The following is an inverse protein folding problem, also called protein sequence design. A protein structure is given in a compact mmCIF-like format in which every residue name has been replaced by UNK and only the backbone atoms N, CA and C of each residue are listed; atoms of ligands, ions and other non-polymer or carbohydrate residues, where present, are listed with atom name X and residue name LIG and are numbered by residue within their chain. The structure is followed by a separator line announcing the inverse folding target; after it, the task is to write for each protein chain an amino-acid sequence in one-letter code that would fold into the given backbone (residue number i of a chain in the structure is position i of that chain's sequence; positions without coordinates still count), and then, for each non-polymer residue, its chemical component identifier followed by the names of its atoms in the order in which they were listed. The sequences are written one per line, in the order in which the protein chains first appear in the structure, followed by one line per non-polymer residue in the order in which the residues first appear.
data_IF_705530840150
#
_entry.id   IF_705530840150
#
_cell.length_a   1.000
_cell.length_b   1.000
_cell.length_c   1.000
_cell.angle_alpha   90.00
_cell.angle_beta   90.00
_cell.angle_gamma   90.00
#
_symmetry.space_group_name_H-M   'P 1'
#
loop_
_entity.id
_entity.type
_entity.pdbx_description
1 polymer ?
#
# COMPACT_ATOMS: atom_id res chain seq x y z
N UNK A 1 -31.14 54.29 -6.11
CA UNK A 1 -30.22 52.92 -6.20
C UNK A 1 -29.76 52.75 -4.32
N UNK A 2 -28.80 53.88 -4.30
CA UNK A 2 -28.29 53.27 -2.69
C UNK A 2 -28.86 53.48 -1.36
N UNK A 3 -29.70 54.44 -0.79
CA UNK A 3 -30.78 54.35 0.26
C UNK A 3 -31.63 53.03 0.29
N UNK A 4 -31.92 52.17 -0.65
CA UNK A 4 -32.91 51.20 -0.35
C UNK A 4 -31.75 49.85 -0.06
N UNK A 5 -30.41 49.92 -0.92
CA UNK A 5 -29.43 49.10 -0.10
C UNK A 5 -28.87 48.95 1.12
N UNK A 6 -28.90 50.36 1.31
CA UNK A 6 -28.18 50.61 3.48
C UNK A 6 -29.66 49.67 3.99
N UNK A 7 -30.68 50.44 3.64
CA UNK A 7 -32.33 49.84 4.39
C UNK A 7 -32.36 48.34 4.00
N UNK A 8 -31.79 47.56 3.67
CA UNK A 8 -31.86 46.15 3.67
C UNK A 8 -30.82 45.72 4.52
N UNK A 9 -29.33 46.16 4.54
CA UNK A 9 -28.49 46.16 4.74
C UNK A 9 -28.99 45.82 6.55
N UNK A 10 -29.03 47.21 7.16
CA UNK A 10 -29.65 47.40 7.96
C UNK A 10 -30.87 46.45 9.13
N UNK A 11 -31.36 45.51 8.51
CA UNK A 11 -32.59 45.39 8.44
C UNK A 11 -31.89 43.90 9.05
N UNK A 12 -31.07 43.10 8.29
CA UNK A 12 -30.18 42.14 8.44
C UNK A 12 -29.63 41.62 9.07
N UNK A 13 -29.01 43.08 9.66
CA UNK A 13 -27.84 42.96 11.06
C UNK A 13 -29.39 42.97 12.26
N UNK A 14 -30.07 43.44 12.53
CA UNK A 14 -30.91 43.13 13.56
C UNK A 14 -31.48 42.11 13.83
N UNK A 15 -31.65 41.31 12.75
CA UNK A 15 -32.32 40.05 12.51
C UNK A 15 -31.15 39.05 12.88
N UNK A 16 -29.92 39.42 12.60
CA UNK A 16 -28.80 38.43 13.01
C UNK A 16 -28.40 38.24 14.85
N UNK A 17 -28.35 39.82 14.96
CA UNK A 17 -28.29 40.13 16.54
C UNK A 17 -29.24 39.30 16.95
N UNK A 18 -30.66 39.58 17.14
CA UNK A 18 -31.59 38.45 17.36
C UNK A 18 -31.45 37.56 17.38
N UNK A 19 -30.94 36.65 16.55
CA UNK A 19 -31.21 35.17 16.31
C UNK A 19 -29.39 35.01 17.47
N UNK A 20 -28.82 35.71 17.54
CA UNK A 20 -27.69 35.84 18.46
C UNK A 20 -27.79 35.79 19.53
N UNK A 21 -28.70 37.00 20.56
CA UNK A 21 -29.26 36.74 21.87
C UNK A 21 -29.93 35.50 21.90
N UNK A 22 -30.95 35.19 20.77
CA UNK A 22 -31.65 33.74 20.92
C UNK A 22 -30.81 32.40 21.28
N UNK A 23 -29.50 32.37 20.51
CA UNK A 23 -28.70 31.61 20.64
C UNK A 23 -27.84 31.48 21.93
N UNK A 24 -27.62 32.93 22.26
CA UNK A 24 -26.97 32.92 23.55
C UNK A 24 -27.90 32.12 25.23
N UNK A 25 -29.29 32.78 24.78
CA UNK A 25 -30.04 32.28 25.89
C UNK A 25 -30.61 30.79 25.86
N UNK A 26 -30.79 30.29 24.77
CA UNK A 26 -30.87 28.70 24.64
C UNK A 26 -29.37 27.79 25.10
N UNK A 27 -28.21 28.74 24.50
CA UNK A 27 -27.09 27.80 25.48
C UNK A 27 -26.91 28.18 26.76
N UNK A 28 -27.09 29.06 27.47
CA UNK A 28 -27.38 29.61 29.00
C UNK A 28 -27.96 28.23 29.76
N UNK A 29 -29.30 27.91 29.42
CA UNK A 29 -29.82 27.35 29.58
C UNK A 29 -29.98 25.61 29.30
N UNK A 30 -29.12 25.43 28.29
CA UNK A 30 -28.33 24.11 27.85
C UNK A 30 -27.31 23.59 29.27
N UNK A 31 -26.61 24.64 29.45
CA UNK A 31 -25.57 24.97 30.39
C UNK A 31 -25.96 24.68 31.58
N UNK A 32 -27.19 25.46 31.99
CA UNK A 32 -27.84 24.99 33.31
C UNK A 32 -28.54 23.66 33.64
N UNK A 33 -28.87 23.20 32.50
CA UNK A 33 -29.90 21.83 32.42
C UNK A 33 -28.45 20.87 32.91
N UNK A 34 -27.40 20.97 32.14
CA UNK A 34 -26.18 20.08 32.21
C UNK A 34 -25.54 20.04 33.85
N UNK A 35 -26.05 21.48 34.11
CA UNK A 35 -25.52 21.46 35.52
C UNK A 35 -25.80 20.79 36.78
N UNK A 36 -27.75 21.07 36.33
CA UNK A 36 -28.64 20.49 37.39
C UNK A 36 -28.50 18.73 37.11
N UNK A 37 -28.26 18.10 35.64
CA UNK A 37 -28.33 16.96 35.58
C UNK A 37 -26.62 16.13 36.12
N UNK A 38 -25.80 16.99 36.05
CA UNK A 38 -24.55 16.57 37.24
C UNK A 38 -24.69 16.72 38.26
N UNK A 39 -25.28 17.50 39.31
CA UNK A 39 -25.20 17.75 40.68
C UNK A 39 -26.07 16.38 41.01
N UNK A 40 -27.74 15.85 39.90
CA UNK A 40 -28.38 15.30 40.39
C UNK A 40 -27.51 13.71 40.36
N UNK A 41 -26.97 13.26 39.15
CA UNK A 41 -26.28 12.30 38.65
C UNK A 41 -25.28 12.00 40.11
N UNK A 42 -24.18 12.94 40.65
CA UNK A 42 -23.45 13.14 41.59
C UNK A 42 -24.23 12.24 43.14
N UNK A 43 -25.49 13.32 42.91
CA UNK A 43 -25.94 13.25 44.65
C UNK A 43 -26.91 11.32 44.75
N UNK A 44 -27.34 11.28 43.23
CA UNK A 44 -27.61 9.75 42.84
C UNK A 44 -26.40 8.52 43.28
N UNK A 45 -25.05 8.49 42.67
CA UNK A 45 -24.26 8.15 42.75
C UNK A 45 -23.28 8.13 44.31
N UNK A 46 -23.25 8.85 44.84
CA UNK A 46 -23.03 9.00 46.67
C UNK A 46 -24.26 8.52 47.19
N UNK A 47 -25.81 8.14 46.92
CA UNK A 47 -26.79 7.20 47.84
C UNK A 47 -26.19 5.74 47.88
N UNK A 48 -26.19 5.86 45.98
CA UNK A 48 -25.76 4.06 45.48
C UNK A 48 -24.86 3.67 46.32
N UNK A 49 -23.51 4.49 46.54
CA UNK A 49 -22.12 4.20 47.13
C UNK A 49 -22.32 3.81 48.49
N UNK A 50 -22.59 5.02 49.03
CA UNK A 50 -23.54 4.35 50.39
C UNK A 50 -24.14 3.39 51.18
N UNK A 51 -25.00 3.05 50.45
CA UNK A 51 -26.54 1.86 50.71
C UNK A 51 -25.17 0.39 50.08
N UNK A 52 -24.67 0.58 49.25
CA UNK A 52 -23.40 -0.35 48.88
C UNK A 52 -22.08 -1.05 50.14
N UNK A 53 -21.79 0.39 50.22
CA UNK A 53 -21.03 0.27 51.70
C UNK A 53 -21.42 0.04 52.85
N UNK A 54 -22.84 0.06 53.33
CA UNK A 54 -23.08 -0.29 54.50
C UNK A 54 -24.68 -0.64 53.69
N UNK A 55 -25.50 -2.21 53.70
CA UNK A 55 -26.40 -2.61 53.03
C UNK A 55 -27.29 -2.68 54.31
N UNK A 56 -26.82 -2.41 55.71
CA UNK A 56 -27.42 -3.03 56.95
C UNK A 56 -28.47 -1.76 57.27
N UNK A 57 -27.88 -0.54 56.91
CA UNK A 57 -28.31 0.69 56.87
C UNK A 57 -30.00 1.02 55.59
N UNK A 58 -30.97 0.85 56.04
CA UNK A 58 -31.94 1.21 55.39
C UNK A 58 -32.77 3.05 55.16
N UNK A 59 -32.63 3.76 54.63
CA UNK A 59 -33.58 5.03 54.47
C UNK A 59 -34.46 5.03 53.76
N UNK A 60 -35.33 5.96 53.65
CA UNK A 60 -36.31 6.14 52.97
C UNK A 60 -36.09 7.06 51.75
N UNK A 61 -36.81 6.22 50.39
CA UNK A 61 -36.01 6.53 48.91
C UNK A 61 -36.66 8.12 48.56
N UNK A 62 -37.93 8.23 49.44
CA UNK A 62 -38.60 9.37 48.96
C UNK A 62 -37.99 11.00 49.59
N UNK A 63 -37.14 10.89 50.28
CA UNK A 63 -36.12 11.92 51.16
C UNK A 63 -35.87 13.11 49.80
N UNK A 64 -35.75 13.96 50.23
CA UNK A 64 -34.59 14.79 49.24
C UNK A 64 -32.82 14.44 49.70
N UNK A 65 -31.99 14.53 48.89
CA UNK A 65 -30.72 14.21 49.03
C UNK A 65 -30.29 14.78 50.21
N UNK A 66 -30.59 16.12 50.64
CA UNK A 66 -29.92 16.45 52.24
C UNK A 66 -30.07 16.03 53.07
N UNK A 67 -31.66 16.13 52.99
CA UNK A 67 -32.56 15.15 54.39
C UNK A 67 -32.17 13.24 54.44
N UNK A 68 -31.60 12.65 53.32
CA UNK A 68 -31.35 11.45 53.22
C UNK A 68 -30.33 11.21 54.05
N UNK A 69 -29.01 12.30 53.45
CA UNK A 69 -27.69 12.23 54.35
C UNK A 69 -28.10 12.30 55.61
N UNK A 70 -28.70 12.74 56.16
CA UNK A 70 -29.12 13.24 57.38
C UNK A 70 -29.85 11.84 58.28
N UNK A 71 -30.60 11.64 57.66
CA UNK A 71 -31.18 10.34 58.31
C UNK A 71 -30.75 9.10 58.07
N UNK A 72 -29.17 9.05 57.26
CA UNK A 72 -28.71 8.13 56.75
C UNK A 72 -27.48 8.14 57.81
N UNK A 73 -27.00 9.02 57.97
CA UNK A 73 -26.09 9.05 59.22
C UNK A 73 -26.42 9.10 60.67
N UNK A 74 -27.96 9.25 60.77
CA UNK A 74 -28.61 8.86 61.98
C UNK A 74 -28.78 7.62 62.41
N UNK A 75 -29.27 6.71 61.39
CA UNK A 75 -29.12 5.41 61.23
C UNK A 75 -27.93 4.45 61.05
N UNK A 76 -26.71 5.41 60.89
CA UNK A 76 -25.27 4.19 60.73
C UNK A 76 -24.83 5.06 62.38
N UNK A 77 -24.64 5.98 63.24
CA UNK A 77 -24.52 5.91 64.42
C UNK A 77 -25.36 5.13 65.44
N UNK A 78 -26.83 4.73 64.88
CA UNK A 78 -27.57 3.61 65.74
C UNK A 78 -27.09 2.43 65.44
N UNK A 79 -26.63 1.96 64.10
CA UNK A 79 -26.19 0.59 63.70
C UNK A 79 -24.38 0.80 64.49
N UNK A 80 -23.46 1.51 64.74
CA UNK A 80 -22.64 1.67 65.06
C UNK A 80 -22.89 1.17 66.53
N UNK A 81 -23.52 1.88 67.32
CA UNK A 81 -23.94 1.65 68.42
C UNK A 81 -24.13 0.25 69.01
N UNK A 82 -24.87 -0.37 67.84
CA UNK A 82 -25.52 -2.11 68.04
C UNK A 82 -24.09 -2.79 68.06
N UNK A 83 -23.58 -2.48 67.19
CA UNK A 83 -22.12 -3.65 66.59
C UNK A 83 -21.49 -3.56 67.72
N UNK A 84 -21.48 -2.22 68.84
CA UNK A 84 -20.06 -2.52 69.78
C UNK A 84 -20.92 -3.03 71.02
N UNK A 85 -21.82 -2.98 70.82
CA UNK A 85 -22.39 -3.92 71.69
C UNK A 85 -22.85 -5.42 71.91
N UNK A 86 -23.04 -6.15 70.56
CA UNK A 86 -22.77 -7.06 69.93
C UNK A 86 -21.64 -7.32 70.16
N UNK A 87 -20.36 -6.94 69.79
CA UNK A 87 -19.20 -7.31 70.68
C UNK A 87 -18.82 -7.88 71.90
N UNK A 88 -19.23 -6.63 73.11
CA UNK A 88 -19.63 -6.42 74.37
C UNK A 88 -19.95 -7.92 74.45
N UNK A 89 -20.66 -8.23 74.00
CA UNK A 89 -21.93 -9.81 74.61
C UNK A 89 -20.80 -10.75 74.08
N UNK A 90 -20.66 -11.06 72.91
CA UNK A 90 -19.35 -11.73 72.45
C UNK A 90 -18.00 -12.21 73.75
N UNK A 91 -17.02 -10.82 73.90
CA UNK A 91 -16.48 -11.02 75.03
C UNK A 91 -16.85 -11.48 76.57
N UNK A 92 -18.11 -11.46 76.51
CA UNK A 92 -18.75 -12.28 77.73
C UNK A 92 -19.40 -13.26 77.89
N UNK A 93 -19.18 -13.82 76.32
CA UNK A 93 -19.94 -15.24 76.17
C UNK A 93 -18.90 -16.58 76.51
N UNK A 94 -17.79 -16.13 76.39
CA UNK A 94 -16.49 -16.92 76.49
C UNK A 94 -15.94 -17.49 78.21
N UNK A 95 -16.73 -17.64 78.68
CA UNK A 95 -16.58 -17.98 80.38
C UNK A 95 -16.94 -19.23 80.67
N UNK A 96 -18.32 -20.03 80.39
CA UNK A 96 -17.93 -21.03 80.61
C UNK A 96 -18.25 -22.54 79.73
N UNK A 97 -17.45 -23.32 79.18
CA UNK A 97 -17.78 -24.80 78.94
C UNK A 97 -16.92 -25.48 78.36
N UNK A 98 -16.22 -26.50 79.33
CA UNK A 98 -15.25 -27.63 79.47
C UNK A 98 -15.44 -28.72 78.82
N UNK A 99 -14.35 -28.95 78.20
CA UNK A 99 -14.37 -29.96 77.53
C UNK A 99 -15.00 -31.32 77.35
N UNK A 100 -14.98 -32.23 76.23
CA UNK A 100 -15.54 -33.45 75.89
C UNK A 100 -14.59 -34.17 74.85
N UNK A 101 -13.62 -34.32 75.00
CA UNK A 101 -13.04 -34.97 73.65
C UNK A 101 -13.36 -37.23 74.37
N UNK A 102 -13.65 -36.93 72.39
CA UNK A 102 -14.20 -38.87 72.40
C UNK A 102 -14.66 -38.50 70.94
N UNK A 103 -13.70 -40.03 70.49
CA UNK A 103 -14.06 -39.84 69.13
C UNK A 103 -13.30 -39.42 67.59
N UNK A 104 -12.37 -39.51 67.19
CA UNK A 104 -12.20 -38.97 65.92
C UNK A 104 -10.12 -39.84 65.63
N UNK A 105 -10.37 -40.93 65.33
CA UNK A 105 -9.10 -41.75 65.45
C UNK A 105 -8.96 -42.19 63.99
N UNK A 106 -9.75 -41.84 62.79
CA UNK A 106 -9.48 -42.15 61.34
C UNK A 106 -9.65 -40.67 60.66
N UNK A 107 -10.09 -39.93 60.89
CA UNK A 107 -9.80 -38.43 60.45
C UNK A 107 -8.39 -37.54 60.74
N UNK A 108 -7.57 -38.43 61.01
CA UNK A 108 -6.21 -37.50 61.39
C UNK A 108 -5.39 -37.59 59.87
N UNK A 109 -5.46 -37.85 59.04
CA UNK A 109 -4.95 -37.95 57.63
C UNK A 109 -5.42 -36.90 56.59
N UNK A 110 -6.54 -36.80 57.07
CA UNK A 110 -7.48 -35.56 56.39
C UNK A 110 -7.31 -33.98 56.91
N UNK A 111 -7.06 -34.67 58.00
CA UNK A 111 -6.91 -33.34 58.72
C UNK A 111 -5.58 -32.86 58.76
N UNK A 112 -4.66 -33.22 58.33
CA UNK A 112 -3.79 -33.03 58.12
C UNK A 112 -3.13 -32.19 57.11
N UNK A 113 -3.53 -32.45 55.72
CA UNK A 113 -3.87 -31.93 54.40
C UNK A 113 -4.90 -30.94 54.64
N UNK A 114 -5.81 -30.93 55.17
CA UNK A 114 -6.25 -29.62 55.50
C UNK A 114 -5.84 -28.41 55.90
N UNK A 115 -5.02 -29.05 57.47
CA UNK A 115 -3.93 -28.28 57.86
C UNK A 115 -2.74 -27.60 57.28
N UNK A 116 -2.02 -28.10 55.83
CA UNK A 116 -1.19 -27.84 55.45
C UNK A 116 -1.85 -27.28 54.18
N UNK A 117 -3.05 -27.36 53.89
CA UNK A 117 -3.61 -26.77 52.69
C UNK A 117 -3.64 -25.24 52.99
N UNK A 118 -4.49 -25.28 54.78
CA UNK A 118 -5.02 -23.85 55.36
C UNK A 118 -3.33 -22.97 55.46
N UNK A 119 -2.45 -23.76 55.65
CA UNK A 119 -1.30 -22.76 55.74
C UNK A 119 -0.90 -22.32 54.37
N UNK A 120 -1.17 -23.20 53.62
CA UNK A 120 -0.53 -22.68 52.24
C UNK A 120 -1.05 -21.26 51.65
N UNK A 121 -2.71 -21.45 52.17
CA UNK A 121 -3.23 -20.04 52.17
C UNK A 121 -3.26 -19.04 52.50
N UNK A 122 -2.76 -18.67 53.51
CA UNK A 122 -2.53 -18.24 54.72
C UNK A 122 -1.04 -17.32 54.32
N UNK A 123 -0.61 -18.47 53.65
CA UNK A 123 1.15 -17.74 53.32
C UNK A 123 0.86 -17.05 51.72
N UNK A 124 -0.14 -17.21 50.81
CA UNK A 124 -0.30 -16.63 49.95
C UNK A 124 -1.59 -15.95 50.13
N UNK A 125 -2.25 -15.84 50.67
CA UNK A 125 -2.88 -14.34 51.18
C UNK A 125 -2.03 -13.43 51.67
N UNK A 126 -1.06 -13.70 52.67
CA UNK A 126 0.00 -12.88 53.06
C UNK A 126 0.43 -12.08 51.83
N UNK A 127 1.08 -12.99 51.07
CA UNK A 127 1.70 -12.86 50.26
C UNK A 127 0.93 -12.20 48.72
N UNK A 128 -0.53 -12.10 48.94
CA UNK A 128 -1.19 -11.06 47.69
C UNK A 128 -1.40 -9.97 48.82
N UNK A 129 -1.83 -9.90 50.13
CA UNK A 129 -1.83 -8.72 51.02
C UNK A 129 -0.35 -7.29 50.70
N UNK A 130 0.61 -8.02 50.53
CA UNK A 130 1.81 -7.45 50.08
C UNK A 130 1.66 -6.54 48.81
N UNK A 131 1.25 -7.79 47.89
CA UNK A 131 0.73 -7.49 46.47
C UNK A 131 0.08 -6.05 46.41
N UNK A 132 -1.08 -6.57 47.10
CA UNK A 132 -2.30 -5.67 46.86
C UNK A 132 -1.49 -4.32 47.49
N UNK A 133 -0.61 -4.06 49.19
CA UNK A 133 -0.53 -3.12 49.29
C UNK A 133 0.63 -2.37 48.56
N UNK A 134 1.42 -2.69 47.58
CA UNK A 134 2.49 -2.52 46.65
C UNK A 134 1.85 -1.54 45.56
N UNK A 135 0.79 -2.43 45.20
CA UNK A 135 -0.15 -1.82 43.77
C UNK A 135 -0.79 -0.49 44.02
N UNK A 136 -1.43 -0.64 45.57
CA UNK A 136 -2.09 1.25 46.31
C UNK A 136 -0.97 1.91 46.24
N UNK A 137 -0.25 1.22 47.00
CA UNK A 137 1.59 2.21 46.85
C UNK A 137 1.62 3.47 45.57
N UNK A 138 1.82 2.38 44.50
CA UNK A 138 1.86 2.49 43.06
C UNK A 138 0.57 3.13 42.37
N UNK A 139 -0.18 3.28 42.92
CA UNK A 139 -1.88 3.65 42.28
C UNK A 139 -1.26 5.41 43.12
N UNK A 140 -1.18 5.64 44.35
CA UNK A 140 -1.16 6.82 45.27
C UNK A 140 -0.04 7.87 44.44
N UNK A 141 1.40 6.92 44.05
CA UNK A 141 2.17 7.28 43.82
C UNK A 141 2.32 8.32 42.27
N UNK A 142 1.53 7.34 41.31
CA UNK A 142 0.71 7.50 40.05
C UNK A 142 0.21 8.97 39.86
N UNK A 143 -1.05 9.03 41.31
CA UNK A 143 -2.12 9.72 41.19
C UNK A 143 -1.17 11.24 41.47
N UNK A 144 -0.49 11.07 42.45
CA UNK A 144 0.43 12.61 42.99
C UNK A 144 1.12 13.05 41.88
N UNK A 145 2.29 12.18 41.24
CA UNK A 145 2.46 12.58 39.77
C UNK A 145 1.79 13.08 38.81
N UNK A 146 0.05 12.65 38.31
CA UNK A 146 -0.58 12.91 37.45
C UNK A 146 -1.00 14.32 37.96
N UNK A 147 -1.86 14.57 39.09
CA UNK A 147 -2.10 15.41 40.22
C UNK A 147 -1.12 16.83 39.45
N UNK A 148 0.28 15.96 39.70
CA UNK A 148 1.14 17.37 39.39
C UNK A 148 1.80 17.92 38.02
N UNK A 149 2.10 17.01 37.48
CA UNK A 149 1.69 16.78 35.78
C UNK A 149 0.63 18.00 35.42
N UNK A 150 -0.75 18.03 36.07
CA UNK A 150 -2.01 18.46 35.18
C UNK A 150 -1.62 20.14 35.83
N UNK A 151 -1.36 20.20 36.70
CA UNK A 151 -0.88 21.44 37.93
C UNK A 151 0.19 22.46 37.02
N UNK A 152 1.32 21.20 36.57
CA UNK A 152 2.36 22.43 35.90
C UNK A 152 1.79 22.50 34.66
N UNK A 153 1.28 21.40 33.80
CA UNK A 153 0.53 22.38 32.12
C UNK A 153 -0.58 23.33 32.61
N UNK A 154 -1.50 23.39 33.61
CA UNK A 154 -2.44 24.37 33.87
C UNK A 154 -1.60 25.70 34.03
N UNK A 155 -0.54 26.01 34.73
CA UNK A 155 0.79 26.77 34.89
C UNK A 155 1.56 27.02 33.60
N UNK A 156 2.13 26.19 33.15
CA UNK A 156 2.64 26.71 32.05
C UNK A 156 1.46 27.13 30.88
N UNK A 157 0.37 26.40 30.25
CA UNK A 157 -0.53 27.83 29.65
C UNK A 157 -0.75 28.75 30.03
N UNK A 158 -1.21 29.13 31.39
CA UNK A 158 -1.33 30.44 31.85
C UNK A 158 -0.16 31.28 31.46
N UNK A 159 0.88 31.44 31.62
CA UNK A 159 2.53 31.95 31.51
C UNK A 159 2.55 32.00 29.93
N UNK A 160 2.10 31.08 29.11
CA UNK A 160 1.81 31.38 27.39
C UNK A 160 1.17 32.42 26.95
N UNK A 161 -0.41 32.31 27.50
CA UNK A 161 -1.66 33.17 27.53
C UNK A 161 -0.75 34.63 28.04
N UNK A 162 -0.44 34.98 29.12
CA UNK A 162 0.02 35.73 29.93
C UNK A 162 1.36 36.24 28.97
N UNK A 163 1.87 35.62 28.30
CA UNK A 163 3.31 36.14 27.11
C UNK A 163 2.40 36.36 25.78
N UNK A 164 1.09 35.91 25.31
CA UNK A 164 0.74 36.07 24.08
C UNK A 164 -0.19 37.38 24.46
N UNK A 165 -0.95 37.40 25.38
CA UNK A 165 -1.37 39.06 25.55
C UNK A 165 -0.59 40.39 25.60
N UNK A 166 0.81 39.57 26.52
CA UNK A 166 1.85 40.87 26.43
C UNK A 166 2.35 41.48 25.03
N UNK A 167 2.55 40.37 24.02
CA UNK A 167 2.94 40.50 22.91
C UNK A 167 1.72 40.97 21.85
N UNK A 168 0.43 40.94 21.66
CA UNK A 168 -0.66 41.50 22.00
C UNK A 168 -0.60 43.05 21.95
N UNK A 169 -0.61 43.16 23.17
CA UNK A 169 -0.60 44.62 23.68
C UNK A 169 0.44 45.80 22.94
N UNK A 170 1.95 44.71 23.00
CA UNK A 170 2.99 45.76 22.49
C UNK A 170 2.55 45.65 21.06
N UNK A 171 2.18 44.75 19.91
CA UNK A 171 1.82 44.92 18.71
C UNK A 171 1.14 46.17 18.45
N UNK A 172 -0.07 46.06 19.27
CA UNK A 172 -1.28 47.16 19.49
C UNK A 172 -0.37 48.66 19.41
N UNK A 173 0.65 48.81 20.78
CA UNK A 173 1.22 50.33 20.89
C UNK A 173 2.06 50.14 19.63
N UNK A 174 2.93 49.40 19.02
CA UNK A 174 3.71 49.84 17.64
C UNK A 174 3.00 49.88 17.08
N UNK A 175 1.45 49.50 16.20
CA UNK A 175 0.58 49.85 15.51
C UNK A 175 0.23 51.14 15.67
N UNK A 176 -0.22 51.63 16.88
CA UNK A 176 -1.01 53.09 17.05
C UNK A 176 0.70 53.91 16.71
N UNK A 177 1.91 53.84 17.59
CA UNK A 177 2.99 54.55 17.34
C UNK A 177 3.01 54.86 15.89
N UNK A 178 3.07 54.01 15.06
CA UNK A 178 3.09 53.60 13.55
C UNK A 178 2.01 54.60 12.65
N UNK A 179 1.04 54.98 13.51
CA UNK A 179 -0.26 55.49 12.80
C UNK A 179 0.05 56.52 13.48
N UNK A 180 1.00 56.95 14.52
CA UNK A 180 0.58 58.39 14.91
C UNK A 180 1.90 59.29 14.20
N UNK A 181 3.24 58.54 14.53
CA UNK A 181 3.88 59.12 13.67
C UNK A 181 3.67 59.33 11.56
N UNK A 182 2.62 58.31 11.39
CA UNK A 182 2.50 58.69 10.14
C UNK A 182 1.22 59.42 9.86
N UNK A 183 0.21 59.56 10.98
CA UNK A 183 -0.08 61.03 11.12
C UNK A 183 0.23 62.38 11.03
N UNK A 184 1.88 62.16 12.22
CA UNK A 184 2.57 63.05 11.67
C UNK A 184 3.24 64.23 10.93
N UNK A 185 4.23 63.11 10.16
CA UNK A 185 4.23 62.99 8.90
C UNK A 185 3.60 63.51 8.06
N UNK A 186 2.28 62.88 8.17
CA UNK A 186 1.38 63.85 6.76
C UNK A 186 0.62 65.08 6.94
N UNK A 187 0.77 65.22 8.91
CA UNK A 187 0.79 66.93 9.43
C UNK A 187 1.75 68.00 9.23
N UNK A 188 2.61 67.78 9.02
CA UNK A 188 4.09 68.43 8.72
C UNK A 188 3.93 67.86 6.92
N UNK A 189 3.64 67.42 6.16
CA UNK A 189 3.59 67.91 4.69
C UNK A 189 2.22 68.54 4.66
N UNK A 190 1.51 68.46 4.98
CA UNK A 190 0.10 69.38 5.03
C UNK A 190 0.44 70.57 5.02
N UNK A 191 1.28 71.17 6.49
CA UNK A 191 1.96 73.00 6.86
C UNK A 191 2.97 73.54 5.73
N UNK A 192 3.52 73.15 4.93
CA UNK A 192 4.59 73.29 4.28
C UNK A 192 3.94 73.22 2.91
N UNK A 193 3.08 72.48 2.45
CA UNK A 193 2.86 73.03 0.55
C UNK A 193 2.35 73.49 0.36
N UNK A 194 3.35 74.54 -0.84
CA UNK A 194 3.27 75.33 -2.10
C UNK A 194 2.16 74.65 -2.64
N UNK A 195 1.83 74.91 -3.46
CA UNK A 195 1.03 74.20 -4.91
C UNK A 195 1.84 73.58 -5.79
N UNK A 196 3.37 74.07 -5.78
CA UNK A 196 4.42 73.47 -6.69
C UNK A 196 4.60 72.02 -5.55
N UNK A 197 4.80 71.68 -4.41
CA UNK A 197 5.00 70.90 -3.71
C UNK A 197 4.21 69.88 -3.77
N UNK A 198 2.77 70.00 -3.63
CA UNK A 198 1.89 68.92 -4.10
C UNK A 198 1.65 68.79 -5.61
N UNK A 199 2.07 69.00 -6.89
CA UNK A 199 2.43 69.13 -8.04
C UNK A 199 3.15 68.10 -7.65
N UNK A 200 4.51 67.76 -6.89
CA UNK A 200 5.51 67.16 -7.16
C UNK A 200 5.14 65.68 -6.44
N UNK A 201 4.39 65.99 -5.50
CA UNK A 201 3.95 64.64 -4.78
C UNK A 201 3.21 63.87 -5.42
N UNK A 202 2.15 64.66 -6.26
CA UNK A 202 0.86 63.83 -7.05
C UNK A 202 1.96 63.21 -8.27
N UNK A 203 2.94 64.09 -8.69
CA UNK A 203 3.78 63.26 -9.60
C UNK A 203 4.52 61.83 -8.91
N UNK A 204 5.24 61.80 -7.71
CA UNK A 204 5.83 61.09 -6.79
C UNK A 204 4.99 59.99 -7.06
N UNK A 205 3.77 60.25 -6.19
CA UNK A 205 2.69 59.02 -6.27
C UNK A 205 2.30 57.81 -7.16
N UNK A 206 2.47 58.84 -8.44
CA UNK A 206 1.86 58.53 -9.58
C UNK A 206 3.48 57.35 -10.08
N UNK A 207 4.58 58.02 -9.52
CA UNK A 207 5.86 56.80 -10.12
C UNK A 207 6.02 56.18 -8.86
N UNK A 208 5.50 55.68 -8.27
CA UNK A 208 5.46 54.83 -7.05
C UNK A 208 4.30 54.08 -7.05
N UNK A 209 3.25 54.44 -7.25
CA UNK A 209 1.83 53.45 -8.11
C UNK A 209 2.75 52.58 -9.35
N UNK A 210 3.23 53.47 -10.27
CA UNK A 210 4.39 53.14 -11.98
C UNK A 210 4.95 52.19 -11.18
N UNK A 211 5.90 52.25 -10.45
CA UNK A 211 6.74 51.06 -9.53
C UNK A 211 6.52 50.00 -9.19
N UNK A 212 5.18 50.04 -7.94
CA UNK A 212 3.89 49.05 -8.19
C UNK A 212 3.93 48.32 -8.69
N UNK A 213 3.30 48.79 -9.92
CA UNK A 213 3.06 48.36 -10.97
C UNK A 213 4.14 47.42 -11.87
N UNK A 214 5.36 47.98 -12.04
CA UNK A 214 5.90 47.29 -12.61
C UNK A 214 6.73 46.23 -11.54
N UNK A 215 6.80 46.72 -10.28
CA UNK A 215 7.46 45.13 -9.62
C UNK A 215 5.86 44.03 -9.72
N UNK A 216 4.61 43.90 -9.99
CA UNK A 216 3.61 43.18 -9.94
C UNK A 216 3.90 42.49 -11.36
N UNK A 217 4.06 42.69 -12.58
CA UNK A 217 4.46 42.49 -13.71
C UNK A 217 6.15 42.19 -13.78
N UNK A 218 6.75 42.47 -12.92
CA UNK A 218 8.42 41.96 -13.33
C UNK A 218 8.02 40.53 -12.33
N UNK A 219 7.21 40.01 -11.09
CA UNK A 219 7.06 39.14 -10.47
C UNK A 219 6.22 38.53 -11.35
N UNK A 220 5.14 38.93 -12.38
CA UNK A 220 3.87 37.95 -13.15
C UNK A 220 4.84 37.23 -14.70
N UNK A 221 6.15 38.33 -15.14
CA UNK A 221 6.79 37.85 -16.10
C UNK A 221 7.66 36.91 -15.63
N UNK A 222 7.91 37.03 -14.25
CA UNK A 222 9.36 35.70 -13.75
C UNK A 222 8.76 34.50 -13.46
N UNK A 223 7.30 34.34 -12.98
CA UNK A 223 6.71 32.84 -12.81
C UNK A 223 6.53 32.50 -13.90
N UNK A 224 5.97 33.34 -15.06
CA UNK A 224 5.75 32.98 -16.70
C UNK A 224 7.10 32.56 -17.12
N UNK A 225 8.49 32.76 -17.19
CA UNK A 225 9.66 32.79 -17.43
C UNK A 225 9.95 30.94 -16.60
N UNK A 226 9.51 30.87 -15.21
CA UNK A 226 9.51 28.99 -14.76
C UNK A 226 8.55 28.78 -15.22
N UNK A 227 7.33 28.47 -15.03
CA UNK A 227 6.01 27.90 -15.77
C UNK A 227 6.41 27.35 -17.70
N UNK A 228 7.72 28.51 -18.15
CA UNK A 228 7.81 28.36 -19.44
C UNK A 228 9.22 27.39 -19.27
N UNK A 229 9.83 27.33 -18.64
CA UNK A 229 11.16 26.31 -18.46
C UNK A 229 10.72 24.84 -18.07
N UNK A 230 9.64 25.06 -17.30
CA UNK A 230 9.20 23.71 -16.96
C UNK A 230 8.01 23.08 -18.02
N UNK A 231 7.77 23.78 -19.03
CA UNK A 231 6.77 23.08 -20.33
C UNK A 231 7.83 22.70 -21.31
N UNK A 232 9.48 23.14 -21.06
CA UNK A 232 10.11 22.99 -22.01
C UNK A 232 10.78 21.47 -21.34
N UNK A 233 11.27 21.44 -20.30
CA UNK A 233 11.74 20.10 -19.38
C UNK A 233 10.65 19.23 -19.51
N UNK A 234 9.30 18.96 -19.55
CA UNK A 234 8.21 18.31 -19.97
C UNK A 234 8.34 17.93 -21.23
N UNK A 235 8.43 18.54 -22.02
CA UNK A 235 8.25 18.69 -23.72
C UNK A 235 9.65 17.75 -23.86
N UNK A 236 10.96 17.83 -23.04
CA UNK A 236 12.15 16.70 -23.48
C UNK A 236 12.00 15.47 -23.21
N UNK A 237 11.05 15.48 -21.62
CA UNK A 237 11.04 14.15 -21.14
C UNK A 237 9.96 13.22 -21.28
N UNK A 238 8.81 13.83 -22.38
CA UNK A 238 7.78 13.46 -23.66
C UNK A 238 8.59 12.96 -25.20
N UNK A 239 9.59 13.44 -25.25
CA UNK A 239 10.35 13.83 -26.42
C UNK A 239 11.34 12.21 -26.24
N UNK A 240 11.88 11.83 -25.22
CA UNK A 240 13.03 10.90 -24.86
C UNK A 240 11.58 9.76 -24.87
N UNK A 241 10.78 9.71 -23.95
CA UNK A 241 9.85 8.41 -23.61
C UNK A 241 9.41 8.28 -25.49
N UNK A 242 9.12 9.08 -26.14
CA UNK A 242 8.38 8.93 -27.73
C UNK A 242 9.53 7.94 -28.56
N UNK A 243 10.64 9.06 -27.85
CA UNK A 243 11.88 7.46 -28.91
C UNK A 243 12.08 6.33 -28.14
N UNK A 244 12.11 5.96 -26.82
CA UNK A 244 12.04 5.10 -26.49
C UNK A 244 10.97 3.87 -26.56
N UNK A 245 9.83 4.77 -26.81
CA UNK A 245 8.54 3.93 -27.30
C UNK A 245 8.70 3.36 -28.89
N UNK A 246 9.26 4.16 -29.68
CA UNK A 246 10.02 4.16 -30.78
C UNK A 246 10.85 2.93 -30.78
N UNK A 247 11.75 2.94 -30.02
CA UNK A 247 13.11 1.89 -30.44
C UNK A 247 11.92 0.51 -29.50
N UNK A 248 11.54 0.41 -29.00
CA UNK A 248 10.17 -0.55 -28.33
C UNK A 248 9.16 -1.26 -29.68
N UNK A 249 8.81 -0.30 -30.43
CA UNK A 249 7.76 -0.80 -31.27
C UNK A 249 8.99 -1.19 -32.07
N UNK A 250 9.88 -0.73 -32.63
CA UNK A 250 10.89 -1.43 -33.58
C UNK A 250 11.46 -2.85 -33.57
N UNK A 251 11.32 -2.81 -32.10
CA UNK A 251 12.34 -4.28 -31.65
C UNK A 251 11.11 -5.04 -31.60
N UNK A 252 10.02 -4.55 -31.47
CA UNK A 252 8.91 -5.91 -31.50
C UNK A 252 8.04 -5.94 -33.28
N UNK A 253 8.74 -5.10 -33.55
CA UNK A 253 8.36 -5.49 -35.19
C UNK A 253 9.64 -6.21 -35.35
N UNK A 254 10.75 -6.44 -35.55
CA UNK A 254 11.55 -7.33 -35.74
C UNK A 254 11.48 -8.45 -34.37
N UNK A 255 11.20 -8.36 -34.08
CA UNK A 255 11.11 -9.82 -33.27
C UNK A 255 9.88 -10.52 -33.60
N UNK A 256 8.32 -10.02 -33.98
CA UNK A 256 7.53 -10.51 -35.09
C UNK A 256 7.78 -11.02 -36.41
N UNK A 257 8.69 -10.12 -37.10
CA UNK A 257 9.28 -10.21 -38.14
C UNK A 257 10.30 -11.70 -38.54
N UNK A 258 10.86 -12.34 -36.83
CA UNK A 258 11.97 -13.32 -37.11
C UNK A 258 10.76 -14.01 -36.51
N UNK A 259 10.10 -13.95 -35.47
CA UNK A 259 9.00 -15.29 -35.39
C UNK A 259 8.41 -15.34 -36.60
N UNK A 260 7.73 -14.68 -37.56
CA UNK A 260 6.92 -15.04 -38.78
C UNK A 260 8.34 -15.76 -40.12
N UNK A 261 9.39 -15.50 -39.81
CA UNK A 261 10.25 -16.20 -40.62
C UNK A 261 10.89 -17.03 -40.40
N UNK A 262 10.90 -17.65 -39.29
CA UNK A 262 10.81 -18.96 -38.30
C UNK A 262 10.18 -19.73 -38.77
N UNK A 263 8.54 -19.41 -38.66
CA UNK A 263 7.16 -20.14 -39.18
C UNK A 263 7.33 -20.61 -40.16
N UNK A 264 7.57 -19.40 -41.34
CA UNK A 264 7.49 -19.58 -42.52
C UNK A 264 8.59 -20.82 -42.88
N UNK A 265 9.69 -20.85 -42.63
CA UNK A 265 10.62 -21.78 -42.52
C UNK A 265 10.41 -23.36 -42.02
N UNK A 266 9.77 -23.57 -40.86
CA UNK A 266 8.95 -24.52 -40.39
C UNK A 266 7.89 -25.37 -41.03
N UNK A 267 7.23 -24.23 -41.79
CA UNK A 267 6.04 -24.79 -42.71
C UNK A 267 6.71 -25.22 -43.84
N UNK A 268 7.72 -24.79 -44.52
CA UNK A 268 8.62 -25.31 -45.51
C UNK A 268 9.40 -26.60 -45.03
N UNK A 269 9.60 -26.81 -44.19
CA UNK A 269 10.47 -28.02 -43.69
C UNK A 269 9.13 -29.63 -43.49
N UNK A 270 8.15 -28.98 -42.92
CA UNK A 270 6.80 -29.81 -42.57
C UNK A 270 6.54 -30.17 -43.96
N UNK A 271 6.40 -29.11 -45.17
CA UNK A 271 5.75 -29.74 -46.55
C UNK A 271 6.70 -30.29 -47.14
N UNK A 272 7.86 -29.96 -47.15
CA UNK A 272 9.10 -31.30 -47.31
C UNK A 272 8.78 -32.79 -46.93
N UNK A 273 8.65 -32.84 -45.51
CA UNK A 273 8.50 -34.04 -44.98
C UNK A 273 7.21 -34.61 -45.19
N UNK A 274 6.12 -34.04 -45.91
CA UNK A 274 5.16 -34.49 -45.99
C UNK A 274 4.97 -34.91 -47.31
N UNK A 275 5.51 -34.59 -48.24
CA UNK A 275 6.20 -34.89 -49.45
C UNK A 275 6.40 -35.72 -49.44
N UNK A 276 7.98 -35.88 -48.77
CA UNK A 276 8.37 -37.25 -48.79
C UNK A 276 7.84 -38.28 -48.68
N UNK A 277 6.30 -38.20 -47.25
CA UNK A 277 5.65 -39.22 -47.05
C UNK A 277 4.76 -39.81 -48.09
N UNK A 278 4.31 -38.78 -48.92
CA UNK A 278 3.57 -39.16 -49.75
C UNK A 278 4.10 -40.06 -51.05
N UNK A 279 5.32 -39.72 -51.14
CA UNK A 279 6.64 -40.54 -52.08
C UNK A 279 6.33 -42.01 -51.87
N UNK A 280 6.77 -41.64 -49.76
CA UNK A 280 6.78 -43.46 -49.83
C UNK A 280 5.90 -44.11 -49.27
N UNK A 281 4.65 -43.28 -49.35
CA UNK A 281 3.30 -44.13 -49.55
C UNK A 281 2.63 -44.39 -51.15
N UNK A 282 3.67 -44.05 -52.50
CA UNK A 282 3.52 -44.54 -53.94
C UNK A 282 4.03 -45.30 -53.68
N UNK A 283 5.57 -44.85 -53.45
CA UNK A 283 6.42 -46.36 -54.11
C UNK A 283 5.66 -48.07 -53.15
N UNK A 284 5.42 -47.78 -52.23
CA UNK A 284 4.76 -48.76 -51.20
C UNK A 284 3.57 -49.32 -51.76
N UNK A 285 3.05 -48.72 -52.63
CA UNK A 285 1.49 -49.19 -53.69
C UNK A 285 2.05 -49.58 -54.48
N UNK A 286 3.44 -49.06 -55.49
CA UNK A 286 3.62 -49.90 -56.70
C UNK A 286 4.58 -50.73 -56.04
N UNK A 287 5.19 -50.71 -55.25
CA UNK A 287 5.75 -51.91 -54.76
C UNK A 287 4.82 -52.99 -54.52
N UNK A 288 3.51 -52.97 -53.94
CA UNK A 288 2.36 -53.85 -53.75
C UNK A 288 1.43 -54.26 -55.50
N UNK A 289 1.51 -53.37 -55.70
CA UNK A 289 0.95 -53.44 -57.25
C UNK A 289 2.17 -54.57 -58.06
N UNK A 290 3.41 -54.29 -57.88
CA UNK A 290 4.47 -55.26 -58.50
C UNK A 290 4.71 -56.53 -58.14
N UNK A 291 4.59 -56.84 -56.34
CA UNK A 291 4.05 -58.11 -56.34
C UNK A 291 2.84 -58.74 -56.43
N UNK A 292 1.60 -57.67 -56.69
CA UNK A 292 0.35 -58.58 -57.27
C UNK A 292 0.08 -59.24 -58.23
N UNK A 293 0.99 -58.47 -59.45
CA UNK A 293 1.45 -58.41 -60.95
C UNK A 293 2.38 -59.97 -60.69
N UNK A 294 3.34 -59.93 -60.13
CA UNK A 294 4.27 -61.06 -60.00
C UNK A 294 3.95 -62.41 -59.25
N UNK A 295 2.58 -62.28 -58.51
CA UNK A 295 1.67 -63.07 -57.77
C UNK A 295 0.75 -64.16 -58.81
N UNK A 296 0.05 -63.00 -59.70
CA UNK A 296 -0.20 -63.44 -60.90
C UNK A 296 0.51 -64.27 -62.22
N UNK A 297 1.57 -63.46 -62.29
CA UNK A 297 2.27 -63.98 -63.77
C UNK A 297 2.46 -65.83 -63.02
N UNK A 298 3.15 -65.65 -61.73
CA UNK A 298 3.21 -67.18 -60.86
C UNK A 298 2.27 -68.22 -60.91
N UNK A 299 1.18 -67.62 -60.83
CA UNK A 299 -0.26 -68.57 -61.13
C UNK A 299 -0.48 -68.84 -62.09
N UNK A 300 -0.20 -67.75 -62.70
CA UNK A 300 -0.78 -68.55 -64.75
C UNK A 300 0.20 -68.89 -65.16
N UNK A 301 1.99 -68.92 -64.69
CA UNK A 301 2.28 -69.91 -64.59
C UNK A 301 2.52 -71.12 -64.77
N UNK A 302 1.98 -71.67 -63.46
CA UNK A 302 1.64 -72.70 -62.33
C UNK A 302 0.16 -73.16 -63.27
N UNK A 303 -0.48 -72.37 -63.74
CA UNK A 303 -1.87 -73.10 -64.37
C UNK A 303 -1.04 -73.24 -65.95
N UNK A 304 -0.46 -73.01 -66.48
CA UNK A 304 0.23 -73.46 -68.21
C UNK A 304 1.21 -74.29 -67.87
N UNK A 305 1.56 -74.53 -66.98
CA UNK A 305 2.77 -75.96 -66.18
C UNK A 305 1.55 -76.88 -66.68
N UNK A 306 0.86 -76.60 -65.54
CA UNK A 306 -0.33 -78.20 -65.08
C UNK A 306 -1.08 -78.33 -66.70
N UNK A 307 -1.71 -76.86 -67.22
CA UNK A 307 -2.14 -77.61 -68.85
C UNK A 307 -1.07 -78.34 -70.23
N UNK A 308 0.10 -77.55 -69.62
CA UNK A 308 1.31 -77.52 -70.81
C UNK A 308 1.59 -79.42 -70.41
N UNK A 309 1.33 -79.81 -69.37
CA UNK A 309 1.56 -81.04 -68.90
C UNK A 309 0.13 -82.19 -69.35
N UNK A 310 -0.86 -81.55 -69.59
CA UNK A 310 -2.11 -82.36 -69.95
C UNK A 310 -2.01 -82.28 -71.51
N UNK A 311 -1.46 -81.28 -72.46
CA UNK A 311 -2.05 -81.50 -73.59
C UNK A 311 -0.71 -81.86 -74.77
N UNK A 312 0.51 -82.35 -74.40
CA UNK A 312 1.47 -82.87 -75.59
C UNK A 312 1.33 -84.18 -75.99
N UNK A 313 0.65 -84.70 -76.65
CA UNK A 313 0.85 -85.41 -77.72
C UNK A 313 -0.50 -85.23 -78.92
N UNK A 314 0.17 -85.25 -79.89
CA UNK A 314 -0.48 -84.96 -81.42
C UNK A 314 -0.24 -83.36 -81.96
N UNK A 315 0.74 -82.97 -82.31
CA UNK A 315 1.20 -82.62 -83.78
C UNK A 315 -0.01 -81.96 -85.04
N UNK A 316 0.23 -80.64 -85.49
CA UNK A 316 0.20 -80.91 -86.64
C UNK A 316 0.23 -79.20 -86.86
N UNK A 317 1.52 -78.61 -87.30
CA UNK A 317 2.00 -77.27 -87.62
C UNK A 317 0.61 -76.76 -88.60
N UNK A 318 0.37 -75.63 -88.24
CA UNK A 318 0.06 -74.39 -88.72
C UNK A 318 0.14 -72.93 -87.51
N UNK A 319 0.40 -71.92 -87.76
CA UNK A 319 0.72 -70.81 -87.06
C UNK A 319 1.13 -71.13 -85.45
N UNK A 320 2.63 -70.48 -85.23
CA UNK A 320 2.55 -69.31 -84.33
C UNK A 320 4.32 -68.46 -84.60
N UNK A 321 4.23 -67.91 -85.44
CA UNK A 321 5.24 -66.93 -85.74
C UNK A 321 5.65 -66.20 -84.36
N UNK A 322 4.89 -66.08 -83.39
CA UNK A 322 5.28 -65.06 -82.43
C UNK A 322 5.75 -65.97 -80.74
N UNK A 323 6.25 -67.13 -80.76
CA UNK A 323 6.99 -68.21 -79.76
C UNK A 323 8.25 -67.55 -79.65
N UNK A 324 9.07 -67.44 -80.95
CA UNK A 324 10.59 -67.37 -81.06
C UNK A 324 10.84 -66.36 -79.97
N UNK A 325 10.79 -65.38 -80.18
CA UNK A 325 11.01 -64.25 -78.82
C UNK A 325 11.07 -64.28 -77.66
N UNK A 326 10.07 -64.72 -76.75
CA UNK A 326 10.13 -65.26 -75.56
C UNK A 326 10.75 -65.95 -74.73
N UNK A 327 10.94 -66.95 -75.54
CA UNK A 327 11.47 -67.85 -75.34
C UNK A 327 12.82 -67.57 -74.93
N UNK A 328 13.79 -66.87 -76.27
CA UNK A 328 14.95 -66.73 -76.19
C UNK A 328 15.37 -65.82 -75.33
N UNK A 329 14.55 -64.62 -74.72
CA UNK A 329 14.58 -64.29 -73.57
C UNK A 329 14.30 -64.61 -72.16
N UNK A 330 13.51 -65.67 -71.89
CA UNK A 330 13.78 -66.18 -70.84
C UNK A 330 15.10 -67.01 -70.81
N UNK A 331 15.60 -67.37 -71.64
CA UNK A 331 16.98 -67.99 -71.70
C UNK A 331 18.08 -67.17 -71.35
N UNK A 332 17.80 -66.16 -71.82
CA UNK A 332 19.06 -64.87 -71.48
C UNK A 332 18.90 -64.34 -69.67
N UNK A 333 17.64 -64.80 -69.78
CA UNK A 333 17.10 -64.13 -67.97
C UNK A 333 17.59 -65.61 -67.08
N UNK A 334 17.70 -66.80 -67.23
CA UNK A 334 18.12 -67.97 -66.68
C UNK A 334 20.23 -68.05 -67.10
N UNK A 335 20.78 -67.43 -68.22
CA UNK A 335 21.75 -67.32 -68.40
C UNK A 335 22.58 -66.33 -68.09
N UNK A 336 23.20 -66.29 -67.08
CA UNK A 336 24.41 -65.20 -66.16
C UNK A 336 25.03 -64.59 -67.47
N UNK A 337 24.62 -63.26 -67.66
CA UNK A 337 25.55 -62.38 -68.34
C UNK A 337 26.50 -62.22 -67.82
N UNK A 338 28.26 -62.49 -68.55
CA UNK A 338 29.55 -62.29 -68.30
C UNK A 338 29.94 -60.82 -68.21
N UNK A 339 30.05 -60.93 -66.57
CA UNK A 339 30.82 -60.02 -66.12
C UNK A 339 32.17 -59.69 -67.15
N UNK A 340 31.95 -58.38 -67.72
CA UNK A 340 33.30 -57.52 -68.46
C UNK A 340 33.72 -56.05 -67.56
N UNK A 341 35.06 -56.07 -67.15
CA UNK A 341 35.85 -55.63 -66.30
C UNK A 341 36.30 -53.60 -66.24
N UNK A 342 36.06 -52.76 -65.10
CA UNK A 342 36.42 -52.02 -65.07
C UNK A 342 37.02 -51.13 -66.35
N UNK A 343 36.76 -50.16 -65.72
CA UNK A 343 37.62 -48.65 -65.18
C UNK A 343 37.07 -47.44 -64.84
N UNK A 344 36.77 -47.17 -64.01
CA UNK A 344 36.72 -45.60 -63.27
C UNK A 344 37.59 -44.62 -63.73
N UNK A 345 37.22 -43.73 -64.01
CA UNK A 345 38.02 -42.06 -64.20
C UNK A 345 37.54 -41.19 -63.31
N UNK A 346 38.22 -41.58 -61.70
CA UNK A 346 37.47 -40.56 -60.77
C UNK A 346 38.49 -39.27 -61.80
N UNK A 347 37.48 -38.00 -61.47
CA UNK A 347 38.70 -36.90 -61.62
C UNK A 347 38.38 -36.41 -60.53
N UNK A 348 39.29 -36.60 -59.18
CA UNK A 348 39.27 -35.95 -57.86
C UNK A 348 40.20 -34.70 -58.31
N UNK A 349 39.13 -33.09 -58.31
CA UNK A 349 40.08 -31.79 -58.42
C UNK A 349 40.28 -31.89 -56.63
N UNK A 350 41.16 -32.31 -55.84
CA UNK A 350 41.66 -31.35 -54.71
C UNK A 350 43.13 -30.95 -54.90
N UNK A 351 42.74 -29.73 -54.16
CA UNK A 351 43.79 -28.87 -53.25
C UNK A 351 45.17 -28.53 -54.23
N UNK A 352 45.30 -27.42 -54.47
CA UNK A 352 46.30 -26.23 -53.26
C UNK A 352 46.02 -25.65 -52.61
N UNK A 353 46.39 -25.41 -51.15
CA UNK A 353 46.65 -24.97 -50.18
C UNK A 353 47.29 -23.99 -50.33
N UNK A 354 48.20 -22.67 -50.64
CA UNK A 354 48.85 -22.29 -49.75
C UNK A 354 48.62 -21.40 -48.68
N UNK A 355 49.30 -21.38 -47.68
CA UNK A 355 48.74 -20.56 -46.36
C UNK A 355 50.15 -19.31 -47.25
N UNK A 356 49.54 -18.01 -46.43
CA UNK A 356 50.15 -17.02 -45.16
C UNK A 356 49.62 -16.16 -44.75
N UNK A 357 49.56 -16.34 -43.08
CA UNK A 357 50.32 -15.11 -43.19
C UNK A 357 49.97 -13.92 -43.52
N UNK A 358 49.85 -13.20 -42.52
CA UNK A 358 49.71 -12.37 -40.74
C UNK A 358 49.51 -10.90 -41.17
N UNK A 359 49.24 -10.66 -39.64
CA UNK A 359 49.25 -8.79 -39.08
C UNK A 359 48.34 -7.88 -39.64
N UNK A 360 47.79 -7.85 -38.49
CA UNK A 360 47.10 -6.99 -37.92
C UNK A 360 47.70 -5.44 -38.05
N UNK A 361 47.74 -4.44 -38.55
CA UNK A 361 47.87 -3.40 -37.27
C UNK A 361 46.99 -2.45 -37.12
N UNK A 362 46.66 -2.20 -35.60
CA UNK A 362 47.32 -1.78 -34.62
C UNK A 362 47.59 -0.13 -35.11
N UNK A 363 46.67 0.62 -34.62
CA UNK A 363 46.88 1.66 -34.05
C UNK A 363 45.21 2.84 -33.76
N UNK A 364 45.05 3.63 -33.14
CA UNK A 364 45.19 3.55 -31.55
C UNK A 364 44.33 4.58 -31.26
N UNK A 365 43.85 4.76 -29.87
CA UNK A 365 43.36 5.58 -28.97
C UNK A 365 41.77 6.53 -29.72
N UNK A 366 40.49 6.67 -29.06
CA UNK A 366 40.77 7.48 -27.58
C UNK A 366 39.51 6.71 -27.20
N UNK A 367 39.74 6.29 -26.06
CA UNK A 367 38.33 6.13 -24.76
C UNK A 367 38.14 7.45 -24.42
N UNK A 368 37.26 7.87 -24.29
CA UNK A 368 36.38 8.53 -22.58
C UNK A 368 34.70 8.80 -23.46
N UNK A 369 34.37 8.29 -22.02
CA UNK A 369 32.80 8.49 -20.98
C UNK A 369 33.47 8.03 -19.98
N UNK A 370 32.42 8.55 -19.07
CA UNK A 370 31.95 9.71 -18.73
C UNK A 370 32.07 10.51 -17.41
N UNK A 371 32.77 11.22 -16.74
CA UNK A 371 33.05 12.05 -15.50
C UNK A 371 33.62 13.10 -15.78
N UNK A 372 33.28 14.00 -14.86
CA UNK A 372 34.07 15.27 -14.70
C UNK A 372 33.64 16.89 -15.66
N UNK A 373 32.11 17.02 -15.24
CA UNK A 373 31.90 18.74 -15.43
C UNK A 373 31.03 18.91 -14.71
N UNK A 374 31.28 18.33 -13.37
CA UNK A 374 30.57 19.51 -12.04
C UNK A 374 31.73 19.99 -11.43
N UNK A 375 32.48 21.48 -11.85
CA UNK A 375 32.97 21.84 -10.74
C UNK A 375 33.20 22.88 -11.83
N UNK A 376 33.11 24.36 -12.63
CA UNK A 376 33.23 25.48 -12.77
C UNK A 376 32.03 26.15 -13.31
N UNK A 377 30.77 26.70 -12.40
CA UNK A 377 30.13 27.62 -12.53
C UNK A 377 29.33 28.24 -11.61
N UNK A 378 29.93 27.88 -10.30
CA UNK A 378 30.04 29.24 -9.04
C UNK A 378 31.37 29.62 -8.64
N UNK A 379 31.20 30.35 -8.96
CA UNK A 379 32.13 32.04 -9.00
C UNK A 379 31.92 32.85 -9.92
N UNK A 380 30.98 33.75 -10.25
CA UNK A 380 31.09 34.88 -10.55
C UNK A 380 29.52 35.50 -10.88
N UNK A 381 29.10 35.87 -9.67
CA UNK A 381 28.16 37.54 -10.12
C UNK A 381 27.27 37.62 -8.46
N UNK A 382 28.00 37.42 -7.21
CA UNK A 382 27.31 38.22 -6.18
C UNK A 382 28.63 39.02 -6.06
N UNK A 383 28.16 40.68 -5.87
CA UNK A 383 28.63 41.89 -5.61
C UNK A 383 28.76 42.82 -7.09
N UNK A 384 27.75 43.73 -6.97
CA UNK A 384 27.55 44.63 -7.71
C UNK A 384 25.70 45.19 -7.88
#
# INVERSE_FOLDING_TARGET
GHASSRAQGRGKRSKLDQKLEELKASHTKEIESLQQRLIDEQRKKERELLERLLPAIKVDAGLSHAEWLVAFERELHQWQKWQQQQQQQLQRGTGDHQALSASTQSQTSGVMEDVERLQQLILANAKLDKEVSHYKQVLSQTEDILQNLQRSVEEEEKRWHEKEEGHNKERLLWQQQLAKAQAEASQQKNAGSTGREKELEERCAAFEADLQQLHGLQETTSEMQVKLKELQAKLQDEEGEKKLLEQKYDEESRNAQDVRTHLESRVRELEGTKLMREDYDRLKQELAEVKAQLAEAGRAAVEVDNESAATHSSLAQNTCLQTRHPRQCLMTLYLRPPMVPHQYLLKRRRMTSWCALSWTPLHVHWAMCPALKTLTAELRSGCG
#
